data_IF_468892278430
#
_entry.id   IF_468892278430
#
_cell.length_a   1.000
_cell.length_b   1.000
_cell.length_c   1.000
_cell.angle_alpha   90.00
_cell.angle_beta   90.00
_cell.angle_gamma   90.00
#
_symmetry.space_group_name_H-M   'P 1'
#
loop_
_entity.id
_entity.type
_entity.pdbx_description
1 polymer ?
#
# COMPACT_ATOMS: atom_id res chain seq x y z
N UNK A 1 -18.18 28.51 4.92
CA UNK A 1 -18.27 27.72 3.73
C UNK A 1 -17.63 28.14 2.49
N UNK A 2 -16.01 27.78 2.42
CA UNK A 2 -15.54 28.69 0.78
C UNK A 2 -15.90 27.80 -0.14
N UNK A 3 -16.73 27.88 -0.94
CA UNK A 3 -16.77 27.47 -2.27
C UNK A 3 -15.50 28.16 -3.29
N UNK A 4 -14.69 26.95 -3.64
CA UNK A 4 -14.00 26.96 -4.46
C UNK A 4 -14.38 27.00 -5.73
N UNK A 5 -13.70 28.18 -6.21
CA UNK A 5 -14.68 28.03 -7.80
C UNK A 5 -13.93 26.85 -9.05
N UNK A 6 -14.02 26.28 -9.26
CA UNK A 6 -13.68 24.93 -10.21
C UNK A 6 -13.71 25.71 -11.66
N UNK A 7 -12.50 25.79 -11.92
CA UNK A 7 -12.04 26.12 -13.51
C UNK A 7 -11.52 24.60 -14.26
N UNK A 8 -11.94 24.82 -15.81
CA UNK A 8 -12.30 23.84 -16.43
C UNK A 8 -11.44 24.38 -17.76
N UNK A 9 -10.07 23.57 -17.74
CA UNK A 9 -9.47 23.57 -19.11
C UNK A 9 -9.60 22.69 -20.11
N UNK A 10 -10.17 22.59 -21.35
CA UNK A 10 -10.23 21.74 -22.62
C UNK A 10 -9.48 21.66 -23.19
N UNK A 11 -8.02 21.03 -23.58
CA UNK A 11 -7.15 21.14 -24.12
C UNK A 11 -7.26 19.88 -25.65
N UNK A 12 -7.38 20.76 -27.05
CA UNK A 12 -8.27 19.89 -28.15
C UNK A 12 -6.68 19.62 -29.14
N UNK A 13 -6.66 18.15 -29.67
CA UNK A 13 -5.72 18.11 -30.22
C UNK A 13 -5.89 18.70 -31.91
N UNK A 14 -4.91 18.50 -32.46
CA UNK A 14 -5.14 18.93 -34.03
C UNK A 14 -5.92 19.05 -34.88
N UNK A 15 -6.78 17.67 -34.39
CA UNK A 15 -7.94 17.10 -35.51
C UNK A 15 -9.16 18.10 -34.89
N UNK A 16 -9.18 18.66 -34.43
CA UNK A 16 -10.97 19.85 -33.82
C UNK A 16 -10.06 21.14 -33.87
N UNK A 17 -11.34 21.45 -34.80
CA UNK A 17 -10.85 23.24 -35.12
C UNK A 17 -11.37 23.93 -34.24
N UNK A 18 -11.24 25.04 -33.65
CA UNK A 18 -11.90 26.68 -33.00
C UNK A 18 -13.32 26.23 -34.06
N UNK A 19 -14.67 26.33 -33.13
CA UNK A 19 -15.89 26.60 -33.15
C UNK A 19 -16.17 24.88 -33.99
N UNK A 20 -15.66 23.93 -33.66
CA UNK A 20 -16.61 22.59 -34.06
C UNK A 20 -17.15 22.35 -32.53
N UNK A 21 -16.77 22.93 -31.12
CA UNK A 21 -17.02 22.73 -29.79
C UNK A 21 -17.39 23.49 -29.20
N UNK A 22 -17.92 23.26 -28.19
CA UNK A 22 -19.01 24.56 -27.30
C UNK A 22 -18.58 24.43 -25.65
N UNK A 23 -17.94 25.93 -25.35
CA UNK A 23 -17.55 26.31 -23.93
C UNK A 23 -18.78 25.76 -22.88
N UNK A 24 -19.78 25.58 -23.20
CA UNK A 24 -20.68 25.32 -22.11
C UNK A 24 -21.12 23.71 -22.65
N UNK A 25 -20.66 23.15 -21.61
CA UNK A 25 -21.17 21.96 -21.27
C UNK A 25 -22.16 21.63 -20.36
N UNK A 26 -23.67 21.49 -20.69
CA UNK A 26 -24.73 21.10 -20.10
C UNK A 26 -25.15 19.69 -20.13
N UNK A 27 -24.66 18.95 -18.80
CA UNK A 27 -25.59 17.60 -18.30
C UNK A 27 -26.32 17.57 -17.47
N UNK A 28 -27.59 18.44 -17.57
CA UNK A 28 -28.86 18.31 -16.95
C UNK A 28 -28.82 19.01 -15.68
N UNK A 29 -28.43 18.56 -14.44
CA UNK A 29 -28.24 19.38 -13.23
C UNK A 29 -27.06 20.03 -12.76
N UNK A 30 -25.81 19.77 -14.23
CA UNK A 30 -24.63 20.36 -13.52
C UNK A 30 -24.36 21.21 -15.42
N UNK A 31 -24.05 22.39 -14.79
CA UNK A 31 -23.61 23.02 -16.34
C UNK A 31 -22.12 24.22 -15.60
N UNK A 32 -20.85 23.24 -16.80
CA UNK A 32 -19.84 23.67 -16.54
C UNK A 32 -19.68 25.17 -17.90
N UNK A 33 -18.66 26.14 -17.48
CA UNK A 33 -18.24 26.93 -18.27
C UNK A 33 -16.76 26.04 -18.80
N UNK A 34 -16.18 26.06 -19.75
CA UNK A 34 -15.06 25.78 -20.52
C UNK A 34 -14.14 26.34 -20.59
N UNK A 35 -12.69 26.86 -20.65
CA UNK A 35 -11.96 27.51 -20.99
C UNK A 35 -11.15 26.36 -22.30
N UNK A 36 -11.24 26.74 -23.35
CA UNK A 36 -10.88 25.86 -24.87
C UNK A 36 -9.45 26.12 -25.30
N UNK A 37 -8.72 25.38 -25.17
CA UNK A 37 -7.47 25.83 -25.77
C UNK A 37 -6.90 24.65 -26.74
N UNK A 38 -6.89 25.40 -28.03
CA UNK A 38 -6.06 24.38 -29.44
C UNK A 38 -4.76 23.98 -29.86
N UNK A 39 -4.73 22.86 -29.73
CA UNK A 39 -3.13 22.88 -29.95
C UNK A 39 -2.69 23.10 -31.79
N UNK A 40 -3.77 23.06 -32.32
CA UNK A 40 -3.42 23.64 -33.74
C UNK A 40 -3.14 25.43 -33.47
N UNK A 41 -3.38 26.37 -32.70
CA UNK A 41 -3.06 27.26 -32.52
C UNK A 41 -1.23 27.18 -32.30
N UNK A 42 -0.59 26.42 -32.12
CA UNK A 42 0.79 26.61 -31.77
C UNK A 42 1.48 26.18 -33.17
N UNK A 43 2.62 26.93 -33.18
CA UNK A 43 3.87 27.15 -34.16
C UNK A 43 4.77 26.02 -34.43
N UNK A 44 3.70 24.47 -34.79
CA UNK A 44 4.36 23.11 -34.36
C UNK A 44 6.19 23.51 -34.82
N UNK A 45 6.32 23.98 -36.29
CA UNK A 45 7.41 24.26 -36.98
C UNK A 45 9.00 24.89 -36.09
N UNK A 46 8.14 26.28 -35.57
CA UNK A 46 9.31 26.88 -34.92
C UNK A 46 9.60 26.46 -33.70
N UNK A 47 8.50 25.85 -33.04
CA UNK A 47 8.51 24.75 -31.62
C UNK A 47 9.65 24.04 -31.83
N UNK A 48 9.48 22.75 -33.29
CA UNK A 48 10.31 21.64 -33.56
C UNK A 48 11.70 22.23 -34.10
N UNK A 49 11.72 23.48 -34.37
CA UNK A 49 13.07 23.96 -34.90
C UNK A 49 14.21 24.39 -33.60
N UNK A 50 13.02 25.18 -32.71
CA UNK A 50 13.81 26.03 -31.76
C UNK A 50 14.22 25.08 -30.60
N UNK A 51 13.68 23.91 -30.48
CA UNK A 51 14.28 22.84 -29.84
C UNK A 51 15.09 22.26 -29.98
N UNK A 52 15.66 21.91 -31.67
CA UNK A 52 16.34 21.10 -32.24
C UNK A 52 18.09 21.85 -32.34
N UNK A 53 17.75 23.91 -32.51
CA UNK A 53 18.68 24.23 -32.74
C UNK A 53 19.36 24.56 -30.71
N UNK A 54 18.20 24.26 -29.75
CA UNK A 54 18.59 24.51 -28.69
C UNK A 54 19.66 22.73 -28.21
N UNK A 55 19.15 21.94 -28.56
CA UNK A 55 19.64 20.88 -28.56
C UNK A 55 21.19 20.33 -29.08
N UNK A 56 21.46 21.19 -30.27
CA UNK A 56 22.56 21.31 -31.37
C UNK A 56 23.49 22.02 -30.41
N UNK A 57 22.96 22.74 -30.17
CA UNK A 57 23.79 23.86 -28.84
C UNK A 57 24.69 23.24 -27.72
N UNK A 58 23.55 21.69 -27.27
CA UNK A 58 24.03 21.62 -26.33
C UNK A 58 22.79 22.25 -24.85
N UNK A 59 21.94 23.39 -25.20
CA UNK A 59 21.50 24.00 -23.88
C UNK A 59 20.48 23.13 -23.35
N UNK A 60 20.15 23.33 -22.05
CA UNK A 60 19.03 23.18 -21.45
C UNK A 60 17.35 22.94 -22.14
N UNK A 61 16.88 22.63 -22.01
CA UNK A 61 15.08 22.83 -22.39
C UNK A 61 14.59 23.18 -21.22
N UNK A 62 14.01 24.52 -21.06
CA UNK A 62 13.07 25.05 -20.29
C UNK A 62 11.77 23.73 -19.83
N UNK A 63 11.20 24.22 -18.66
CA UNK A 63 10.24 23.41 -18.75
C UNK A 63 9.08 23.55 -19.33
N UNK A 64 8.31 24.74 -20.20
CA UNK A 64 7.68 25.07 -20.84
C UNK A 64 8.16 24.19 -22.38
N UNK A 65 9.30 24.72 -22.53
CA UNK A 65 9.55 23.61 -23.61
C UNK A 65 9.79 22.38 -24.22
N UNK A 66 10.65 21.54 -22.78
CA UNK A 66 9.96 20.38 -22.46
C UNK A 66 8.36 19.93 -23.03
N UNK A 67 7.62 20.61 -22.03
CA UNK A 67 6.38 20.50 -22.61
C UNK A 67 5.35 20.53 -23.57
N UNK A 68 5.85 21.59 -24.43
CA UNK A 68 5.62 21.80 -25.60
C UNK A 68 6.28 20.50 -26.71
N UNK A 69 7.34 20.26 -26.25
CA UNK A 69 8.00 18.91 -26.92
C UNK A 69 7.37 17.95 -26.51
N UNK A 70 6.69 17.81 -25.66
CA UNK A 70 6.03 16.18 -25.46
C UNK A 70 4.29 16.53 -26.31
N UNK A 71 3.74 18.08 -25.87
CA UNK A 71 2.74 17.65 -26.88
C UNK A 71 2.70 17.93 -28.10
N UNK A 72 4.05 18.35 -28.92
CA UNK A 72 3.96 18.59 -30.20
C UNK A 72 4.20 17.44 -31.23
N UNK A 73 3.64 16.17 -31.42
CA UNK A 73 2.76 15.19 -31.46
C UNK A 73 1.77 15.78 -32.07
N UNK A 74 1.05 16.17 -31.05
CA UNK A 74 -0.53 16.23 -30.60
C UNK A 74 -1.10 17.29 -31.64
N UNK A 75 -0.19 18.82 -32.17
CA UNK A 75 -0.02 19.42 -32.93
C UNK A 75 -0.51 19.22 -34.43
N UNK A 76 -0.07 17.86 -34.98
CA UNK A 76 -0.32 17.42 -36.23
C UNK A 76 -1.51 17.22 -36.57
N UNK A 77 -2.30 16.95 -37.83
CA UNK A 77 -3.51 16.70 -37.98
C UNK A 77 -3.59 15.27 -38.71
N UNK A 78 -4.17 14.22 -38.25
CA UNK A 78 -4.36 12.65 -38.87
C UNK A 78 -2.79 11.91 -38.38
N UNK A 79 -3.45 10.64 -37.99
CA UNK A 79 -2.29 9.43 -37.21
C UNK A 79 -1.14 9.44 -38.47
N UNK A 80 -1.23 9.75 -39.48
CA UNK A 80 0.44 9.54 -40.48
C UNK A 80 1.24 10.85 -39.81
N UNK A 81 0.75 11.87 -39.92
CA UNK A 81 1.43 13.10 -39.49
C UNK A 81 1.56 13.11 -38.17
N UNK A 82 1.43 12.74 -37.02
CA UNK A 82 1.40 12.34 -36.25
C UNK A 82 2.66 11.19 -35.86
N UNK A 83 2.37 10.29 -35.90
CA UNK A 83 3.14 9.25 -36.43
C UNK A 83 4.30 9.67 -36.80
N UNK A 84 4.70 9.92 -37.78
CA UNK A 84 5.62 10.93 -38.19
C UNK A 84 6.77 12.20 -37.33
N UNK A 85 5.69 12.75 -36.62
CA UNK A 85 6.07 13.56 -36.10
C UNK A 85 6.76 12.54 -34.70
N UNK A 86 5.94 12.10 -34.15
CA UNK A 86 6.61 10.82 -32.73
C UNK A 86 7.91 10.03 -33.25
N UNK A 87 8.31 9.77 -34.61
CA UNK A 87 9.34 9.29 -34.57
C UNK A 87 10.62 10.38 -34.69
N UNK A 88 10.36 11.39 -35.25
CA UNK A 88 11.07 12.79 -35.87
C UNK A 88 11.12 13.28 -33.76
N UNK A 89 10.61 12.75 -33.16
CA UNK A 89 9.91 13.69 -31.93
C UNK A 89 11.44 12.58 -30.59
N UNK A 90 11.22 11.26 -30.95
CA UNK A 90 11.57 10.35 -30.14
C UNK A 90 13.60 10.36 -31.25
N UNK A 91 13.65 10.50 -31.99
CA UNK A 91 14.82 10.53 -32.42
C UNK A 91 15.65 11.95 -31.58
N UNK A 92 15.59 13.06 -31.70
CA UNK A 92 15.50 14.49 -31.44
C UNK A 92 15.75 14.18 -29.14
N UNK A 93 14.81 13.52 -29.10
CA UNK A 93 14.83 13.05 -27.85
C UNK A 93 15.83 12.82 -26.88
N UNK A 94 16.40 11.90 -27.71
CA UNK A 94 17.62 10.94 -27.28
C UNK A 94 18.76 11.70 -27.63
N UNK A 95 18.56 13.32 -27.87
CA UNK A 95 19.87 14.54 -27.90
C UNK A 95 19.60 15.01 -26.51
N UNK A 96 19.39 14.96 -25.68
CA UNK A 96 19.05 15.82 -24.69
C UNK A 96 19.85 14.96 -23.86
N UNK A 97 20.48 16.18 -23.38
CA UNK A 97 22.01 15.83 -22.53
C UNK A 97 21.40 15.75 -20.74
N UNK A 98 20.09 16.36 -20.41
CA UNK A 98 20.31 15.83 -19.00
C UNK A 98 19.03 14.34 -19.13
N UNK A 99 19.69 13.56 -18.75
CA UNK A 99 19.03 12.13 -18.82
C UNK A 99 17.57 12.35 -17.99
N UNK A 100 17.07 13.00 -16.95
CA UNK A 100 16.08 13.03 -16.46
C UNK A 100 15.15 14.08 -17.07
N UNK A 101 15.46 14.84 -17.52
CA UNK A 101 14.46 15.90 -18.78
C UNK A 101 14.37 15.02 -19.81
N UNK A 102 15.32 14.01 -20.38
CA UNK A 102 15.24 13.12 -21.31
C UNK A 102 14.23 12.19 -21.10
N UNK A 103 14.05 10.94 -20.14
CA UNK A 103 13.46 10.27 -19.54
C UNK A 103 12.21 11.10 -19.75
N UNK A 104 11.76 12.19 -19.22
CA UNK A 104 10.43 12.83 -18.53
C UNK A 104 9.97 12.91 -19.81
N UNK A 105 10.96 14.08 -20.96
CA UNK A 105 10.61 13.97 -22.78
C UNK A 105 9.78 12.61 -23.26
N UNK A 106 10.81 11.42 -23.04
CA UNK A 106 10.35 10.44 -23.76
C UNK A 106 9.01 9.44 -23.46
N UNK A 107 9.03 9.83 -21.95
CA UNK A 107 7.92 8.81 -21.99
C UNK A 107 6.98 9.35 -21.74
N UNK A 108 6.68 11.29 -21.75
CA UNK A 108 5.65 11.82 -22.68
C UNK A 108 5.09 11.79 -23.79
N UNK A 109 5.93 11.35 -24.56
CA UNK A 109 6.01 11.24 -25.92
C UNK A 109 5.57 9.59 -26.12
N UNK A 110 5.53 8.84 -25.09
CA UNK A 110 5.24 7.57 -25.48
C UNK A 110 4.03 7.48 -24.90
N UNK A 111 3.05 7.86 -23.86
CA UNK A 111 1.78 8.23 -23.30
C UNK A 111 1.09 8.30 -24.41
N UNK A 112 1.42 9.41 -25.54
CA UNK A 112 0.63 9.74 -26.90
C UNK A 112 1.11 8.62 -27.94
N UNK A 113 1.88 8.16 -28.00
CA UNK A 113 2.50 7.05 -29.04
C UNK A 113 1.33 5.79 -28.88
N UNK A 114 0.96 5.52 -27.50
CA UNK A 114 0.30 4.24 -27.66
C UNK A 114 -1.11 4.44 -28.05
N UNK A 115 -1.23 5.42 -27.95
CA UNK A 115 -3.13 6.13 -28.65
C UNK A 115 -3.00 6.12 -29.96
N UNK A 116 -1.85 5.90 -30.78
CA UNK A 116 -1.62 6.70 -32.23
C UNK A 116 -0.51 6.23 -33.15
N UNK A 117 0.45 5.05 -32.39
CA UNK A 117 0.97 4.47 -33.56
C UNK A 117 0.94 3.16 -33.33
N UNK A 118 1.64 2.45 -34.05
CA UNK A 118 1.50 0.51 -34.20
C UNK A 118 2.27 0.37 -33.15
N UNK A 119 2.29 -1.51 -32.77
CA UNK A 119 2.46 -1.73 -31.85
C UNK A 119 4.14 -1.75 -31.76
N UNK A 120 4.92 -1.96 -32.43
CA UNK A 120 6.26 -1.76 -33.27
C UNK A 120 7.25 -1.26 -32.84
N UNK A 121 7.03 -0.42 -33.74
CA UNK A 121 7.34 1.38 -33.08
C UNK A 121 7.16 1.94 -31.64
N UNK A 122 6.08 1.05 -30.63
CA UNK A 122 6.07 1.76 -29.52
C UNK A 122 6.50 0.39 -28.55
N UNK A 123 7.07 -0.78 -28.74
CA UNK A 123 8.10 -1.30 -28.01
C UNK A 123 9.53 -1.02 -28.76
N UNK A 124 10.06 -0.49 -29.36
CA UNK A 124 11.86 -0.22 -29.70
C UNK A 124 11.54 1.19 -28.87
N UNK A 125 10.36 2.03 -28.79
CA UNK A 125 10.63 2.90 -28.09
C UNK A 125 10.35 3.10 -25.98
N UNK A 126 9.39 1.84 -25.88
CA UNK A 126 9.44 1.23 -24.50
C UNK A 126 10.85 0.49 -24.05
N UNK A 127 11.48 -0.16 -25.50
CA UNK A 127 12.65 -0.82 -25.16
C UNK A 127 14.11 0.23 -24.52
N UNK A 128 13.92 1.00 -25.40
CA UNK A 128 14.93 1.92 -25.10
C UNK A 128 14.69 2.90 -23.89
N UNK A 129 13.74 3.28 -23.44
CA UNK A 129 13.94 4.25 -22.67
C UNK A 129 14.01 3.26 -21.63
N UNK A 130 13.34 1.84 -21.37
CA UNK A 130 13.87 1.00 -20.10
C UNK A 130 15.40 0.72 -20.41
N UNK A 131 15.83 0.77 -20.97
CA UNK A 131 17.67 0.91 -21.37
C UNK A 131 18.29 1.92 -20.88
N UNK A 132 17.68 3.41 -20.76
CA UNK A 132 18.14 4.49 -20.31
C UNK A 132 18.60 4.05 -18.81
N UNK A 133 20.24 4.49 -18.47
CA UNK A 133 20.60 4.64 -16.84
C UNK A 133 19.79 5.05 -15.77
N UNK A 134 18.82 6.02 -15.99
CA UNK A 134 17.91 6.60 -15.47
C UNK A 134 16.85 6.05 -14.78
N UNK A 135 16.18 5.34 -15.54
CA UNK A 135 14.99 4.68 -15.30
C UNK A 135 15.57 3.35 -15.31
N UNK A 136 16.67 3.00 -15.15
CA UNK A 136 17.25 1.68 -14.43
C UNK A 136 17.57 2.18 -12.82
N UNK A 137 17.83 2.98 -12.53
CA UNK A 137 17.95 3.35 -11.46
C UNK A 137 16.81 3.79 -10.25
N UNK A 138 15.91 4.12 -11.59
CA UNK A 138 14.45 4.80 -10.37
C UNK A 138 13.98 3.32 -10.32
N UNK A 139 14.12 2.43 -11.32
CA UNK A 139 13.40 0.96 -11.11
C UNK A 139 13.87 0.15 -9.93
N UNK A 140 15.55 0.02 -9.87
CA UNK A 140 16.21 -0.33 -8.87
C UNK A 140 15.93 0.61 -7.73
N UNK A 141 15.79 1.30 -7.28
CA UNK A 141 15.83 1.81 -6.20
C UNK A 141 14.18 1.94 -5.45
N UNK A 142 13.13 1.91 -6.15
CA UNK A 142 11.74 1.36 -6.12
C UNK A 142 11.78 -0.27 -5.87
N UNK A 143 12.21 -0.93 -6.08
CA UNK A 143 12.74 -2.44 -5.86
C UNK A 143 13.66 -2.60 -4.50
N UNK A 144 14.27 -1.54 -4.15
CA UNK A 144 15.43 -1.73 -3.44
C UNK A 144 14.00 -0.89 -1.76
N UNK A 145 13.76 0.13 -2.04
CA UNK A 145 12.57 0.22 -1.51
C UNK A 145 11.34 -0.78 -0.78
N UNK A 146 11.03 -1.33 -2.02
CA UNK A 146 9.92 -2.00 -1.70
C UNK A 146 10.62 -3.92 -0.92
N UNK A 147 12.00 -3.81 -1.43
CA UNK A 147 12.59 -5.15 -0.31
C UNK A 147 12.55 -4.60 0.78
N UNK A 148 13.41 -3.38 1.39
CA UNK A 148 13.36 -2.58 2.54
C UNK A 148 12.14 -2.57 3.80
N UNK A 149 10.95 -2.55 2.66
CA UNK A 149 9.54 -2.45 3.57
C UNK A 149 9.06 -4.21 3.68
N UNK A 150 9.40 -5.12 3.14
CA UNK A 150 8.88 -6.27 2.91
C UNK A 150 9.44 -6.88 4.02
N UNK A 151 11.35 -6.40 4.56
CA UNK A 151 12.31 -6.96 5.00
C UNK A 151 11.44 -6.63 6.52
N UNK A 152 11.04 -5.07 7.05
CA UNK A 152 10.83 -4.54 8.09
C UNK A 152 9.46 -5.13 8.85
N UNK A 153 8.36 -5.46 7.81
CA UNK A 153 6.98 -5.82 7.77
C UNK A 153 7.53 -7.54 8.65
N UNK A 154 8.52 -8.26 7.97
CA UNK A 154 8.73 -9.56 8.57
C UNK A 154 9.73 -9.85 9.63
N UNK A 155 10.61 -8.48 9.72
CA UNK A 155 10.83 -8.59 11.32
C UNK A 155 9.35 -8.39 12.35
N UNK A 156 9.05 -7.20 12.17
CA UNK A 156 7.96 -7.08 12.76
C UNK A 156 7.18 -8.28 12.95
N UNK A 157 6.83 -9.06 12.28
CA UNK A 157 5.60 -10.10 12.03
C UNK A 157 6.35 -11.44 13.00
N UNK A 158 7.73 -11.63 12.67
CA UNK A 158 8.40 -12.38 13.78
C UNK A 158 8.61 -11.94 15.23
N UNK A 159 9.03 -10.45 15.17
CA UNK A 159 8.87 -10.79 16.89
C UNK A 159 7.03 -10.12 17.70
N UNK A 160 6.50 -10.12 16.66
CA UNK A 160 5.37 -10.42 17.27
C UNK A 160 4.51 -11.66 17.68
N UNK A 161 5.19 -12.82 16.50
CA UNK A 161 4.87 -13.82 16.90
C UNK A 161 5.53 -14.39 18.36
N UNK A 162 6.73 -14.19 18.47
CA UNK A 162 7.86 -14.49 19.44
C UNK A 162 6.92 -13.79 20.80
N UNK A 163 6.62 -12.49 21.16
CA UNK A 163 5.87 -12.21 22.17
C UNK A 163 4.81 -12.94 22.05
N UNK A 164 4.12 -13.10 20.92
CA UNK A 164 2.75 -13.58 21.21
C UNK A 164 2.87 -14.89 21.98
N UNK A 165 4.11 -15.80 21.66
CA UNK A 165 4.16 -17.40 21.96
C UNK A 165 4.40 -17.48 23.81
N UNK A 166 5.46 -16.39 23.74
CA UNK A 166 6.09 -16.21 25.15
C UNK A 166 4.41 -15.88 26.27
N UNK A 167 4.00 -15.08 25.66
CA UNK A 167 3.06 -14.97 26.32
C UNK A 167 1.79 -15.69 26.98
N UNK A 168 1.82 -16.23 25.62
CA UNK A 168 0.70 -17.76 25.80
C UNK A 168 1.55 -19.04 26.24
N UNK A 169 2.88 -19.34 26.31
CA UNK A 169 3.37 -20.22 27.46
C UNK A 169 3.58 -19.68 28.82
N UNK A 170 3.60 -18.09 29.07
CA UNK A 170 3.55 -17.90 30.56
C UNK A 170 2.23 -17.87 31.01
N UNK A 171 1.19 -17.98 30.07
CA UNK A 171 -0.37 -18.28 30.63
C UNK A 171 -0.93 -19.35 30.89
N UNK A 172 -0.26 -20.09 30.03
CA UNK A 172 -0.82 -21.61 29.82
C UNK A 172 0.04 -22.04 31.44
N UNK A 173 1.52 -22.21 31.53
CA UNK A 173 1.95 -22.44 32.81
C UNK A 173 1.21 -21.82 34.07
N UNK A 174 0.94 -20.78 34.43
CA UNK A 174 -0.01 -19.83 35.64
C UNK A 174 -0.96 -20.93 35.85
N UNK A 175 -1.88 -20.94 34.69
CA UNK A 175 -3.07 -21.60 34.65
C UNK A 175 -2.80 -23.64 35.00
N UNK A 176 -2.00 -23.90 34.71
CA UNK A 176 -1.56 -25.60 34.64
C UNK A 176 -1.02 -25.52 36.57
N UNK A 177 -0.14 -24.54 36.75
CA UNK A 177 0.26 -24.21 38.27
C UNK A 177 -1.12 -23.93 39.03
N UNK A 178 -2.02 -23.75 38.72
CA UNK A 178 -3.19 -23.25 39.92
C UNK A 178 -3.87 -24.25 40.19
N UNK A 179 -4.65 -25.05 38.57
CA UNK A 179 -5.29 -26.28 38.71
C UNK A 179 -4.01 -27.27 39.45
N UNK A 180 -2.91 -27.46 39.35
CA UNK A 180 -2.26 -28.76 40.15
C UNK A 180 -2.68 -28.37 41.61
N UNK A 181 -2.33 -27.15 42.07
CA UNK A 181 -3.06 -26.61 43.71
C UNK A 181 -4.45 -27.15 44.14
N UNK A 182 -5.08 -26.41 43.37
CA UNK A 182 -6.39 -26.79 43.18
C UNK A 182 -6.84 -28.43 43.26
N UNK A 183 -5.89 -29.01 42.83
CA UNK A 183 -6.29 -30.20 42.80
C UNK A 183 -5.49 -30.98 44.23
N UNK A 184 -4.83 -30.86 44.53
CA UNK A 184 -3.77 -31.28 45.25
C UNK A 184 -4.69 -31.38 46.89
N UNK A 185 -4.89 -29.78 46.62
CA UNK A 185 -5.91 -29.32 48.07
C UNK A 185 -7.24 -29.71 48.07
N UNK A 186 -8.20 -30.15 46.71
CA UNK A 186 -9.35 -31.14 47.22
C UNK A 186 -9.05 -32.78 47.34
N UNK A 187 -8.00 -33.32 46.62
CA UNK A 187 -7.09 -34.78 47.42
C UNK A 187 -6.60 -34.56 48.47
N UNK A 188 -6.32 -33.62 49.35
CA UNK A 188 -6.39 -33.43 50.82
C UNK A 188 -7.53 -33.30 51.53
N UNK A 189 -8.50 -32.76 51.12
CA UNK A 189 -9.21 -32.57 52.20
C UNK A 189 -10.33 -33.82 51.79
N UNK A 190 -10.40 -34.66 50.71
CA UNK A 190 -10.90 -35.51 50.27
C UNK A 190 -10.88 -37.35 51.44
N UNK A 191 -9.14 -37.21 51.41
CA UNK A 191 -8.69 -38.07 52.24
C UNK A 191 -8.80 -37.85 53.74
N UNK A 192 -8.69 -36.69 54.35
CA UNK A 192 -9.23 -36.35 55.62
C UNK A 192 -10.21 -36.81 56.02
N UNK A 193 -11.20 -36.32 55.28
CA UNK A 193 -12.64 -36.73 55.18
C UNK A 193 -13.20 -37.97 55.25
N UNK A 194 -12.23 -39.00 54.55
CA UNK A 194 -12.86 -40.60 54.69
C UNK A 194 -12.10 -41.18 55.87
N UNK A 195 -10.81 -40.29 56.49
CA UNK A 195 -10.48 -41.06 57.53
C UNK A 195 -11.20 -40.68 58.75
N UNK A 196 -11.85 -39.22 58.93
CA UNK A 196 -12.76 -38.78 59.91
C UNK A 196 -13.87 -39.73 59.66
N UNK A 197 -14.87 -40.06 58.60
CA UNK A 197 -15.55 -41.00 58.50
C UNK A 197 -15.97 -42.79 59.17
N UNK A 198 -14.54 -42.83 59.13
CA UNK A 198 -13.99 -44.85 59.42
C UNK A 198 -13.58 -43.88 60.63
N UNK A 199 -12.40 -42.86 61.70
CA UNK A 199 -12.87 -42.72 62.75
C UNK A 199 -14.09 -43.08 63.59
N UNK A 200 -15.48 -41.89 62.79
CA UNK A 200 -16.25 -41.91 63.98
C UNK A 200 -17.27 -42.99 63.76
N UNK A 201 -17.31 -44.03 62.64
CA UNK A 201 -18.03 -45.24 62.56
C UNK A 201 -17.04 -46.27 63.39
N UNK A 202 -16.51 -46.33 63.98
CA UNK A 202 -15.37 -46.92 64.88
C UNK A 202 -15.67 -46.45 66.46
N UNK A 203 -16.77 -45.37 66.69
CA UNK A 203 -17.09 -44.74 67.87
C UNK A 203 -16.12 -44.04 68.38
N UNK A 204 -15.13 -43.49 68.06
CA UNK A 204 -13.72 -42.64 68.28
C UNK A 204 -15.04 -41.58 68.91
N UNK A 205 -14.64 -40.92 70.02
CA UNK A 205 -14.90 -39.69 70.71
C UNK A 205 -14.91 -38.75 70.00
N UNK A 206 -15.80 -37.84 69.92
CA UNK A 206 -15.53 -36.70 68.77
C UNK A 206 -14.46 -35.16 69.34
N UNK A 207 -14.17 -35.24 70.16
CA UNK A 207 -13.21 -34.69 70.93
C UNK A 207 -11.55 -34.98 70.54
N UNK A 208 -11.43 -36.49 70.39
CA UNK A 208 -10.36 -37.18 69.56
C UNK A 208 -10.43 -36.77 68.61
N UNK A 209 -11.53 -37.17 67.81
CA UNK A 209 -11.66 -36.79 66.12
C UNK A 209 -10.91 -35.45 65.84
N UNK A 210 -11.45 -34.11 66.37
CA UNK A 210 -10.99 -33.04 66.55
C UNK A 210 -9.59 -32.39 66.49
N UNK A 211 -9.33 -33.44 67.92
CA UNK A 211 -7.50 -33.05 68.24
C UNK A 211 -6.73 -33.58 66.51
N UNK A 212 -7.07 -34.45 65.92
CA UNK A 212 -6.31 -35.22 64.77
C UNK A 212 -6.24 -34.55 63.44
N UNK A 213 -7.60 -33.56 63.32
CA UNK A 213 -8.22 -33.16 62.11
C UNK A 213 -7.22 -32.23 62.22
N UNK A 214 -6.91 -31.51 61.02
CA UNK A 214 -6.24 -30.63 60.71
C UNK A 214 -6.15 -29.64 59.21
N UNK A 215 -7.16 -29.87 58.18
CA UNK A 215 -7.88 -29.44 57.06
C UNK A 215 -9.28 -29.22 57.23
N UNK A 216 -10.09 -30.19 57.60
CA UNK A 216 -11.77 -29.98 58.01
C UNK A 216 -11.95 -28.61 59.43
N UNK A 217 -13.06 -27.97 58.85
CA UNK A 217 -13.48 -27.54 59.91
C UNK A 217 -14.32 -28.12 60.65
N UNK A 218 -14.61 -27.72 62.05
CA UNK A 218 -15.51 -28.24 62.85
C UNK A 218 -17.08 -28.28 62.73
N UNK A 219 -17.70 -27.45 61.98
CA UNK A 219 -18.66 -27.87 61.38
C UNK A 219 -18.99 -28.85 60.18
N UNK A 220 -17.99 -29.27 59.72
CA UNK A 220 -17.82 -30.06 58.24
C UNK A 220 -17.75 -31.43 59.14
N UNK A 221 -16.94 -31.17 60.54
CA UNK A 221 -16.70 -32.88 60.87
C UNK A 221 -17.97 -33.14 62.70
N UNK A 222 -19.24 -32.10 62.40
CA UNK A 222 -20.19 -32.13 62.92
C UNK A 222 -21.46 -32.53 61.95
N UNK A 223 -21.14 -31.90 60.77
CA UNK A 223 -22.29 -32.41 59.61
C UNK A 223 -21.96 -34.01 59.23
N UNK A 224 -20.45 -34.44 59.30
CA UNK A 224 -20.13 -35.53 59.04
C UNK A 224 -20.86 -37.21 60.05
N UNK A 225 -20.50 -36.45 61.51
CA UNK A 225 -21.51 -37.07 62.51
C UNK A 225 -22.58 -37.75 61.92
N UNK A 226 -23.47 -36.65 61.83
CA UNK A 226 -24.85 -36.65 61.52
C UNK A 226 -25.22 -37.57 60.22
N UNK A 227 -24.24 -37.74 59.47
CA UNK A 227 -24.97 -38.59 58.15
C UNK A 227 -24.21 -40.12 58.55
N UNK A 228 -23.92 -40.34 59.57
CA UNK A 228 -23.22 -41.70 60.42
C UNK A 228 -23.98 -42.53 61.54
N UNK A 229 -24.65 -41.06 61.99
CA UNK A 229 -26.06 -41.62 63.11
C UNK A 229 -27.25 -42.02 62.60
#
# INVERSE_FOLDING_TARGET
NIMRKIRMIVIYTADIAPGQTRPNLDIGCLQFQLEEAFLTELDSMKIEDGIRQKLNRGEPLTAEEQMQFIILPLTHQGKEKKEACIRRCFDLAKQVEDEQAQVFILSGILVFADKVIDNEDSKEMRDWIMMTKVSRLFEEEKIEYGKKMAAEAAEKATKATKEAAEKAAKRAAKKAAKRAKETTEKAAKENETEIVKRMLANNIPLEQVKAVVTILTEDEINNLQKEIL
#
